data_IF_947138253699
#
_entry.id   IF_947138253699
#
_cell.length_a   1.000
_cell.length_b   1.000
_cell.length_c   1.000
_cell.angle_alpha   90.00
_cell.angle_beta   90.00
_cell.angle_gamma   90.00
#
_symmetry.space_group_name_H-M   'P 1'
#
loop_
_entity.id
_entity.type
_entity.pdbx_description
1 polymer ?
#
# COMPACT_ATOMS: atom_id res chain seq x y z
N UNK A 1 16.02 8.07 22.19
CA UNK A 1 14.87 6.68 20.62
C UNK A 1 15.11 8.11 19.69
N UNK A 2 14.61 9.38 19.55
CA UNK A 2 14.82 10.47 17.80
C UNK A 2 15.73 10.40 16.91
N UNK A 3 16.93 9.97 17.75
CA UNK A 3 17.93 10.19 17.04
C UNK A 3 18.27 8.70 15.78
N UNK A 4 17.88 7.99 16.36
CA UNK A 4 17.60 6.30 15.82
C UNK A 4 16.84 6.15 14.45
N UNK A 5 16.20 6.93 14.73
CA UNK A 5 14.77 7.20 13.62
C UNK A 5 15.31 8.27 12.93
N UNK A 6 15.73 9.70 13.02
CA UNK A 6 17.02 10.05 12.19
C UNK A 6 17.50 10.03 11.36
N UNK A 7 18.20 8.72 11.91
CA UNK A 7 19.49 8.19 11.11
C UNK A 7 18.63 7.10 10.09
N UNK A 8 17.40 6.26 10.37
CA UNK A 8 16.77 5.61 9.56
C UNK A 8 16.73 6.67 8.27
N UNK A 9 15.81 7.78 8.52
CA UNK A 9 15.26 8.51 7.77
C UNK A 9 16.37 8.97 6.57
N UNK A 10 17.13 9.32 7.07
CA UNK A 10 18.69 9.97 6.28
C UNK A 10 19.10 9.35 4.91
N UNK A 11 18.59 7.26 4.57
CA UNK A 11 18.98 7.01 3.92
C UNK A 11 17.91 6.30 2.96
N UNK A 12 16.58 6.80 3.32
CA UNK A 12 14.99 6.89 2.73
C UNK A 12 14.98 7.53 1.22
N UNK A 13 15.45 7.35 0.26
CA UNK A 13 15.43 7.55 -1.36
C UNK A 13 14.39 8.15 -1.61
N UNK A 14 12.88 7.95 -0.99
CA UNK A 14 11.34 8.49 -1.13
C UNK A 14 11.05 9.92 -0.37
N UNK A 15 11.95 10.24 0.52
CA UNK A 15 11.77 11.50 1.28
C UNK A 15 12.38 13.14 0.60
N UNK A 16 13.26 12.35 -0.63
CA UNK A 16 13.44 13.61 -1.45
C UNK A 16 12.25 13.65 -3.12
N UNK A 17 11.62 14.46 -3.38
CA UNK A 17 11.02 14.77 -4.43
C UNK A 17 11.79 15.06 -5.42
N UNK A 18 13.27 15.78 -4.83
CA UNK A 18 14.10 16.13 -6.53
C UNK A 18 15.12 15.04 -6.73
N UNK A 19 15.25 13.71 -6.24
CA UNK A 19 16.04 13.07 -6.88
C UNK A 19 14.98 11.86 -7.83
N UNK A 20 14.11 12.36 -8.56
CA UNK A 20 12.78 11.46 -9.68
C UNK A 20 13.31 11.00 -10.19
N UNK A 21 13.46 9.47 -9.69
CA UNK A 21 13.68 8.21 -10.29
C UNK A 21 11.82 8.11 -10.81
N UNK A 22 11.69 7.00 -11.54
CA UNK A 22 10.11 6.71 -11.11
C UNK A 22 9.44 6.74 -10.34
N UNK A 23 7.87 7.60 -10.32
CA UNK A 23 7.04 7.83 -9.49
C UNK A 23 6.95 6.21 -8.29
N UNK A 24 6.91 5.43 -9.33
CA UNK A 24 6.72 3.64 -8.99
C UNK A 24 7.60 3.70 -8.14
N UNK A 25 8.46 3.29 -8.98
CA UNK A 25 9.79 3.02 -7.98
C UNK A 25 9.90 4.24 -6.64
N UNK A 26 9.62 5.25 -6.35
CA UNK A 26 9.87 5.75 -4.94
C UNK A 26 8.57 5.59 -4.33
N UNK A 27 7.31 4.80 -5.04
CA UNK A 27 6.01 4.23 -4.27
C UNK A 27 6.40 2.88 -3.79
N UNK A 28 7.26 2.25 -4.18
CA UNK A 28 8.06 1.09 -4.17
C UNK A 28 8.94 1.20 -2.70
N UNK A 29 9.81 2.00 -2.68
CA UNK A 29 10.61 2.78 -2.05
C UNK A 29 10.10 2.80 -0.71
N UNK A 30 8.66 3.68 -0.92
CA UNK A 30 7.95 3.77 0.59
C UNK A 30 7.88 2.66 1.23
N UNK A 31 6.71 1.61 -0.16
CA UNK A 31 6.42 0.46 0.76
C UNK A 31 7.00 -0.50 1.44
N UNK A 32 8.50 -0.81 0.84
CA UNK A 32 9.51 -1.47 1.52
C UNK A 32 9.94 -0.91 2.78
N UNK A 33 9.81 0.97 2.88
CA UNK A 33 10.39 1.03 4.48
C UNK A 33 9.42 1.00 5.37
N UNK A 34 8.16 0.92 5.19
CA UNK A 34 7.00 0.97 6.25
C UNK A 34 6.27 -0.48 6.11
N UNK A 35 6.92 -1.34 5.51
CA UNK A 35 5.83 -2.77 5.41
C UNK A 35 6.87 -3.39 6.61
N UNK A 36 6.26 -3.84 7.91
CA UNK A 36 6.88 -5.01 8.35
C UNK A 36 7.56 -5.81 7.76
N UNK A 37 7.25 -6.50 6.97
CA UNK A 37 8.03 -7.78 6.29
C UNK A 37 8.53 -7.40 4.70
N UNK A 38 9.29 -6.92 4.37
CA UNK A 38 9.99 -6.14 3.67
C UNK A 38 10.67 -7.27 2.60
N UNK A 39 11.07 -7.99 3.67
CA UNK A 39 11.86 -9.57 2.40
C UNK A 39 11.14 -10.34 1.80
N UNK A 40 9.85 -10.14 2.00
CA UNK A 40 8.57 -11.05 1.79
C UNK A 40 7.83 -9.92 0.56
N UNK A 41 8.28 -8.87 0.19
CA UNK A 41 7.60 -8.41 -0.82
C UNK A 41 8.03 -8.76 -2.23
N UNK A 42 7.12 -9.07 -3.24
CA UNK A 42 7.38 -9.63 -4.25
C UNK A 42 7.77 -8.09 -5.50
N UNK A 43 8.68 -8.81 -6.67
CA UNK A 43 8.98 -7.81 -7.65
C UNK A 43 7.61 -7.42 -8.23
N UNK A 44 8.10 -6.32 -8.14
CA UNK A 44 6.64 -5.02 -8.70
C UNK A 44 7.11 -4.94 -10.33
N UNK A 45 5.88 -5.55 -11.08
CA UNK A 45 5.45 -5.45 -12.55
C UNK A 45 4.17 -4.80 -12.94
N UNK A 46 4.12 -4.12 -13.70
CA UNK A 46 3.33 -3.05 -13.99
C UNK A 46 2.50 -4.16 -14.63
N UNK A 47 1.10 -4.01 -14.79
CA UNK A 47 -0.14 -4.82 -15.26
C UNK A 47 0.02 -4.52 -16.42
N UNK A 48 0.36 -3.37 -17.00
CA UNK A 48 0.92 -2.63 -18.56
C UNK A 48 1.90 -3.72 -18.99
N UNK A 49 2.18 -3.84 -18.75
CA UNK A 49 3.91 -4.53 -19.16
C UNK A 49 3.84 -6.45 -18.93
N UNK A 50 2.55 -6.82 -18.58
CA UNK A 50 2.50 -8.42 -18.89
C UNK A 50 1.27 -8.50 -19.35
N UNK A 51 1.14 -10.10 -19.70
CA UNK A 51 0.14 -10.49 -20.48
C UNK A 51 -0.82 -10.90 -19.55
N UNK A 52 -2.15 -10.99 -20.66
CA UNK A 52 -3.56 -11.50 -19.60
C UNK A 52 -3.13 -12.67 -18.88
N UNK A 53 -2.60 -13.65 -19.18
CA UNK A 53 -2.00 -15.21 -18.91
C UNK A 53 -0.98 -15.21 -17.46
N UNK A 54 -0.51 -13.99 -17.58
CA UNK A 54 0.65 -13.90 -16.05
C UNK A 54 -0.39 -12.75 -15.42
N UNK A 55 -1.88 -12.26 -15.11
CA UNK A 55 -2.36 -11.90 -14.15
C UNK A 55 -3.05 -12.69 -13.36
N UNK A 56 -3.50 -12.31 -11.83
CA UNK A 56 -2.37 -11.37 -11.49
C UNK A 56 -1.01 -11.35 -11.55
N UNK A 57 -0.62 -10.42 -11.42
CA UNK A 57 1.04 -10.15 -11.21
C UNK A 57 1.64 -10.90 -9.55
N UNK A 58 2.65 -11.55 -9.01
CA UNK A 58 3.08 -11.90 -8.06
C UNK A 58 2.59 -10.80 -6.89
N UNK A 59 3.04 -9.64 -7.07
CA UNK A 59 2.46 -8.10 -6.46
C UNK A 59 1.13 -8.22 -6.21
N UNK A 60 0.67 -8.05 -7.19
CA UNK A 60 -0.73 -7.98 -6.81
C UNK A 60 -1.92 -9.20 -6.26
N UNK A 61 -1.08 -10.27 -6.45
CA UNK A 61 -1.56 -11.45 -5.64
C UNK A 61 -1.47 -11.50 -4.13
N UNK A 62 -0.08 -10.89 -4.17
CA UNK A 62 -0.68 -10.99 -2.70
C UNK A 62 -0.99 -9.13 -1.43
N UNK A 63 -1.08 -8.50 -2.74
CA UNK A 63 -2.00 -7.28 -1.73
C UNK A 63 -2.91 -7.83 -2.20
N UNK A 64 -3.88 -8.51 -2.59
CA UNK A 64 -5.46 -8.72 -3.02
C UNK A 64 -6.02 -9.35 -1.72
N UNK A 65 -5.07 -9.91 -1.20
CA UNK A 65 -5.79 -10.54 0.32
C UNK A 65 -6.35 -9.39 1.20
N UNK A 66 -5.68 -8.36 1.41
CA UNK A 66 -5.47 -7.04 2.17
C UNK A 66 -4.90 -6.60 3.23
N UNK A 67 -4.52 -8.46 3.77
CA UNK A 67 -3.99 -8.18 4.72
C UNK A 67 -2.43 -7.16 4.76
N UNK A 68 -1.46 -7.81 3.79
CA UNK A 68 -0.54 -6.72 3.83
C UNK A 68 -0.89 -5.10 3.32
N UNK A 69 -2.30 -4.78 2.77
CA UNK A 69 -2.22 -3.48 2.68
C UNK A 69 -2.77 -2.43 4.38
N UNK A 70 -3.39 -3.87 5.22
CA UNK A 70 -4.13 -3.60 6.50
C UNK A 70 -2.33 -2.74 7.21
N UNK A 71 -1.62 -3.77 7.82
CA UNK A 71 -0.65 -4.25 7.69
C UNK A 71 0.26 -2.91 7.72
N UNK A 72 0.60 -2.54 6.43
CA UNK A 72 0.85 -1.03 5.87
C UNK A 72 0.56 0.02 6.49
N UNK A 73 -0.95 -0.11 6.10
CA UNK A 73 -1.73 1.31 6.63
C UNK A 73 -1.13 1.24 8.39
N UNK A 74 -1.45 0.05 9.12
CA UNK A 74 -0.91 0.38 10.25
C UNK A 74 -0.10 0.49 11.05
N UNK A 75 1.10 0.13 9.68
CA UNK A 75 2.64 0.89 10.12
C UNK A 75 2.83 2.00 10.03
N UNK A 76 2.08 2.74 8.79
CA UNK A 76 2.12 4.02 8.63
C UNK A 76 1.80 4.87 9.85
N UNK A 77 0.47 4.42 10.34
CA UNK A 77 -0.45 5.05 11.30
C UNK A 77 0.42 5.21 12.64
N UNK A 78 0.88 4.26 13.19
CA UNK A 78 2.00 4.05 14.24
C UNK A 78 3.02 4.85 14.21
N UNK A 79 3.74 5.37 12.91
CA UNK A 79 4.81 6.26 12.65
C UNK A 79 4.61 7.93 12.21
N UNK A 80 3.21 7.78 11.74
CA UNK A 80 2.52 9.26 12.04
C UNK A 80 2.36 10.04 13.18
N UNK A 81 2.53 11.68 13.36
CA UNK A 81 2.53 11.84 14.41
C UNK A 81 0.62 11.85 15.17
N UNK A 82 -0.07 11.96 13.95
CA UNK A 82 -1.81 11.60 13.84
C UNK A 82 -1.94 10.08 14.11
N UNK A 83 -1.33 9.74 15.11
CA UNK A 83 -2.06 8.02 15.29
C UNK A 83 -3.49 7.67 15.27
N UNK A 84 -4.36 7.93 14.65
CA UNK A 84 -5.59 7.70 14.48
C UNK A 84 -6.14 6.75 13.46
N UNK A 85 -7.41 6.39 13.11
CA UNK A 85 -7.53 5.47 12.31
C UNK A 85 -6.91 4.02 11.56
N UNK A 86 -6.44 3.49 12.99
CA UNK A 86 -6.26 1.92 12.65
C UNK A 86 -7.20 1.60 12.55
N UNK A 87 -6.73 0.08 11.42
CA UNK A 87 -7.76 -0.97 11.87
C UNK A 87 -7.40 -2.15 12.76
N UNK A 88 -8.28 -2.22 13.29
CA UNK A 88 -7.89 -2.99 14.48
C UNK A 88 -8.68 -4.70 14.31
N UNK A 89 -9.72 -4.69 12.79
CA UNK A 89 -10.13 -5.98 13.20
C UNK A 89 -10.10 -5.95 11.91
N UNK A 90 -9.10 -7.91 11.29
CA UNK A 90 -8.69 -8.02 9.96
C UNK A 90 -8.92 -9.52 9.95
N UNK A 91 -9.10 -10.03 8.84
CA UNK A 91 -9.12 -11.90 8.48
C UNK A 91 -8.05 -12.14 8.28
N UNK A 92 -6.97 -13.07 9.12
CA UNK A 92 -6.18 -13.75 8.51
C UNK A 92 -6.31 -15.31 7.80
N UNK A 93 -7.47 -15.34 8.00
CA UNK A 93 -8.02 -16.92 7.26
C UNK A 93 -8.56 -16.14 5.45
N UNK A 94 -7.73 -16.82 4.86
CA UNK A 94 -7.67 -16.65 3.11
C UNK A 94 -8.80 -17.39 2.54
N UNK A 95 -9.26 -18.67 2.65
CA UNK A 95 -9.85 -19.52 2.46
C UNK A 95 -11.03 -19.48 1.90
N UNK A 96 -11.60 -18.10 2.55
CA UNK A 96 -12.80 -17.48 2.22
C UNK A 96 -12.81 -16.38 1.62
N UNK A 97 -13.15 -16.29 0.03
CA UNK A 97 -13.10 -15.27 -0.56
C UNK A 97 -14.14 -13.82 -0.22
N UNK A 98 -15.11 -13.74 0.90
CA UNK A 98 -15.68 -12.60 1.65
C UNK A 98 -14.47 -11.79 2.17
N UNK A 99 -13.24 -12.76 3.04
CA UNK A 99 -12.29 -12.48 4.17
C UNK A 99 -11.66 -11.45 3.14
N UNK A 100 -11.02 -11.36 2.38
CA UNK A 100 -10.38 -10.83 1.64
C UNK A 100 -10.84 -9.23 1.34
N UNK A 101 -11.96 -9.90 0.61
CA UNK A 101 -13.39 -8.33 0.23
C UNK A 101 -12.90 -7.69 1.29
N UNK A 102 -13.29 -8.34 2.20
CA UNK A 102 -13.70 -7.28 3.89
C UNK A 102 -12.12 -6.75 3.93
N UNK A 103 -11.04 -7.32 3.89
CA UNK A 103 -10.08 -6.64 4.69
C UNK A 103 -9.40 -5.69 3.10
N UNK A 104 -9.58 -5.70 2.01
CA UNK A 104 -9.71 -4.69 1.06
C UNK A 104 -11.00 -3.46 1.19
N UNK A 105 -12.06 -3.79 2.05
CA UNK A 105 -13.04 -2.60 2.36
C UNK A 105 -12.37 -1.93 3.20
N UNK A 106 -11.94 -2.35 4.52
CA UNK A 106 -10.88 -1.99 5.68
C UNK A 106 -10.10 -1.18 5.34
N UNK A 107 -9.22 -1.59 4.27
CA UNK A 107 -8.46 -0.66 4.20
C UNK A 107 -8.96 0.54 3.08
N UNK A 108 -9.39 0.53 2.40
CA UNK A 108 -10.55 1.38 1.70
C UNK A 108 -11.22 2.66 2.52
N UNK A 109 -11.83 2.25 3.26
CA UNK A 109 -12.18 2.90 4.53
C UNK A 109 -11.04 3.68 5.35
N UNK A 110 -10.31 2.89 5.91
CA UNK A 110 -9.28 3.67 6.71
C UNK A 110 -8.28 4.60 6.08
N UNK A 111 -8.01 4.14 4.81
CA UNK A 111 -7.30 5.29 4.13
C UNK A 111 -8.06 6.38 3.90
N UNK A 112 -9.71 6.43 3.56
CA UNK A 112 -10.82 7.77 3.51
C UNK A 112 -10.86 8.39 4.92
N UNK A 113 -11.12 7.48 5.95
CA UNK A 113 -10.70 7.97 7.35
C UNK A 113 -9.68 8.75 7.60
N UNK A 114 -8.46 8.53 7.46
CA UNK A 114 -7.28 8.85 8.16
C UNK A 114 -6.54 9.76 7.05
N UNK A 115 -6.37 9.62 5.87
CA UNK A 115 -5.72 10.60 5.11
C UNK A 115 -6.71 11.11 3.98
N UNK A 116 -7.89 11.02 4.35
CA UNK A 116 -8.84 11.63 3.24
C UNK A 116 -8.41 11.10 1.87
N UNK A 117 -8.11 10.17 1.68
CA UNK A 117 -7.69 9.51 0.38
C UNK A 117 -9.06 8.10 -0.18
N UNK A 118 -9.74 8.94 -1.38
CA UNK A 118 -10.75 8.10 -1.87
C UNK A 118 -10.68 7.25 -2.28
N UNK A 119 -10.43 6.37 -2.45
CA UNK A 119 -10.43 4.92 -3.45
C UNK A 119 -11.54 4.39 -4.19
N UNK A 120 -11.08 4.01 -5.37
CA UNK A 120 -12.62 3.51 -6.16
C UNK A 120 -11.60 1.68 -6.65
N UNK A 121 -12.03 0.89 -5.94
CA UNK A 121 -11.74 -0.50 -6.16
C UNK A 121 -12.94 -1.56 -6.43
N UNK A 122 -12.61 -1.84 -7.60
CA UNK A 122 -13.71 -3.36 -7.46
C UNK A 122 -13.21 -4.27 -6.98
N UNK A 123 -13.07 -4.33 -5.94
CA UNK A 123 -12.87 -5.06 -4.67
C UNK A 123 -13.45 -6.85 -4.84
N UNK A 124 -14.55 -7.14 -5.75
CA UNK A 124 -15.10 -8.53 -6.11
C UNK A 124 -14.66 -8.76 -7.38
N UNK A 125 -14.23 -7.75 -7.90
CA UNK A 125 -13.48 -7.82 -9.55
C UNK A 125 -11.96 -8.56 -8.81
N UNK A 126 -10.76 -7.79 -7.92
CA UNK A 126 -9.98 -8.26 -7.73
C UNK A 126 -9.90 -9.75 -7.08
N UNK A 127 -10.35 -9.42 -6.07
CA UNK A 127 -11.18 -11.41 -5.25
C UNK A 127 -11.13 -12.28 -6.06
N UNK A 128 -12.14 -12.10 -7.01
CA UNK A 128 -13.16 -12.98 -7.50
C UNK A 128 -12.69 -13.24 -9.58
N UNK A 129 -11.87 -12.10 -9.62
CA UNK A 129 -11.56 -12.06 -11.33
C UNK A 129 -10.51 -12.06 -11.46
N UNK A 130 -9.69 -12.18 -12.41
CA UNK A 130 -8.52 -11.74 -13.06
C UNK A 130 -8.84 -10.86 -14.05
N UNK A 131 -9.86 -9.81 -14.23
CA UNK A 131 -10.08 -9.04 -15.17
C UNK A 131 -8.99 -7.94 -14.67
N UNK A 132 -8.33 -7.40 -16.11
CA UNK A 132 -7.05 -6.42 -16.60
C UNK A 132 -7.65 -5.72 -15.85
N UNK A 133 -8.76 -4.93 -15.81
CA UNK A 133 -9.14 -3.45 -15.78
C UNK A 133 -9.31 -3.59 -13.89
N UNK A 134 -10.26 -4.50 -13.42
CA UNK A 134 -10.15 -4.53 -12.08
C UNK A 134 -8.63 -4.08 -11.19
N UNK A 135 -8.03 -5.50 -12.14
CA UNK A 135 -6.25 -5.26 -11.44
C UNK A 135 -5.83 -3.93 -11.88
N UNK A 136 -5.89 -3.58 -12.99
CA UNK A 136 -4.98 -2.08 -12.96
C UNK A 136 -5.97 -0.70 -12.19
N UNK A 137 -7.05 -0.25 -11.72
CA UNK A 137 -7.71 -0.05 -10.71
C UNK A 137 -7.11 -0.72 -9.40
N UNK A 138 -6.91 -1.46 -9.28
CA UNK A 138 -6.69 -1.43 -8.05
C UNK A 138 -5.06 -1.30 -7.93
N UNK A 139 -3.97 -1.61 -9.10
CA UNK A 139 -2.71 -0.85 -9.04
C UNK A 139 -2.66 0.63 -8.64
N UNK A 140 -3.61 0.68 -9.40
CA UNK A 140 -3.66 2.68 -9.53
C UNK A 140 -4.29 2.80 -7.99
N UNK A 141 -5.08 2.46 -7.53
CA UNK A 141 -5.72 2.78 -5.92
C UNK A 141 -4.47 2.49 -4.86
N UNK A 142 -3.30 1.46 -5.21
CA UNK A 142 -2.30 1.29 -3.96
C UNK A 142 -1.37 2.57 -4.56
N UNK A 143 -1.30 2.95 -5.21
CA UNK A 143 -0.15 3.92 -5.86
C UNK A 143 -0.75 5.11 -5.32
N UNK A 144 -1.68 5.74 -5.58
CA UNK A 144 -2.72 6.67 -5.36
C UNK A 144 -2.98 6.97 -3.89
N UNK A 145 -2.99 6.05 -2.79
CA UNK A 145 -3.16 6.03 -1.61
C UNK A 145 -1.39 6.08 -1.32
N UNK A 146 -0.13 5.20 -1.65
CA UNK A 146 0.91 5.84 -1.57
C UNK A 146 1.73 6.84 -1.68
N UNK A 147 1.07 7.46 -2.88
CA UNK A 147 1.53 9.17 -3.09
C UNK A 147 1.06 9.92 -1.96
N UNK A 148 -0.34 9.68 -1.75
CA UNK A 148 -0.74 10.66 -0.96
C UNK A 148 -0.56 10.62 0.55
N UNK A 149 -0.25 9.42 1.72
CA UNK A 149 0.34 8.82 2.51
C UNK A 149 1.45 9.67 3.11
N UNK A 150 2.62 9.37 1.70
CA UNK A 150 4.09 9.02 1.80
C UNK A 150 3.99 10.57 1.67
N UNK A 151 3.62 11.84 0.81
CA UNK A 151 3.51 13.17 1.15
C UNK A 151 3.08 13.75 2.36
N UNK A 152 2.16 13.22 2.87
CA UNK A 152 1.96 13.67 4.96
C UNK A 152 2.84 13.11 5.85
N UNK A 153 3.52 12.30 5.51
CA UNK A 153 4.27 11.27 6.41
C UNK A 153 5.80 12.55 6.41
N UNK A 154 6.01 12.67 4.76
CA UNK A 154 7.14 13.09 4.47
C UNK A 154 6.75 14.63 5.43
N UNK A 155 6.24 15.51 5.16
CA UNK A 155 5.63 16.84 5.41
C UNK A 155 5.67 16.65 7.49
N UNK A 156 5.22 15.59 7.59
CA UNK A 156 5.26 15.80 9.42
C UNK A 156 6.55 14.81 9.58
N UNK A 157 7.66 14.70 9.14
CA UNK A 157 9.07 14.17 9.06
C UNK A 157 9.77 15.62 8.96
N UNK A 158 9.59 16.33 8.47
CA UNK A 158 10.48 18.05 7.79
C UNK A 158 9.77 18.76 8.57
N UNK A 159 8.75 18.59 9.50
CA UNK A 159 8.12 19.85 10.64
C UNK A 159 8.36 19.83 11.75
#
# INVERSE_FOLDING_TARGET
MEESERAQCANWKWLDDSMACDPVERELAFIQSMDPDPHTLPKFKSVDDVLDEDLPTEFLRDFRTGLRLVNLHNAVVRKSKRSFGAIEKWHTDFQKPYRCSENLQYWIKAAELRFEVILQVDVMGVVHSTDRAALKEFEDAIWKWCSTVRQEISAEIKS
#
